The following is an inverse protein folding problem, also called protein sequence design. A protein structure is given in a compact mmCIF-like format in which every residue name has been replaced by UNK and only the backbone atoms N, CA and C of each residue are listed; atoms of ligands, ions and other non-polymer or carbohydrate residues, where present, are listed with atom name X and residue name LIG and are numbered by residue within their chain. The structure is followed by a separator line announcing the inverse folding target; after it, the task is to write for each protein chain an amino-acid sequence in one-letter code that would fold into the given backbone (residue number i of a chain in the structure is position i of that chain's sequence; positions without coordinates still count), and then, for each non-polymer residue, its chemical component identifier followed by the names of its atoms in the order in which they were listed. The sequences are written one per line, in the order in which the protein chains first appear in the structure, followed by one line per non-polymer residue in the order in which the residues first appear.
data_IF_852484705456
#
_entry.id   IF_852484705456
#
_cell.length_a   1.000
_cell.length_b   1.000
_cell.length_c   1.000
_cell.angle_alpha   90.00
_cell.angle_beta   90.00
_cell.angle_gamma   90.00
#
_symmetry.space_group_name_H-M   'P 1'
#
loop_
_entity.id
_entity.type
_entity.pdbx_description
1 polymer ?
#
# COMPACT_ATOMS: atom_id res chain seq x y z
N UNK A 1 -26.88 11.04 -9.24
CA UNK A 1 -26.93 10.96 -7.94
C UNK A 1 -25.71 10.94 -7.31
N UNK A 2 -24.62 11.38 -6.78
CA UNK A 2 -23.47 10.90 -5.88
C UNK A 2 -23.86 10.64 -5.06
N UNK A 3 -23.33 9.07 -5.00
CA UNK A 3 -24.20 8.77 -2.98
C UNK A 3 -22.53 9.07 -2.37
N UNK A 4 -22.76 9.53 -1.79
CA UNK A 4 -21.76 10.47 -0.24
C UNK A 4 -20.87 9.08 0.12
N UNK A 5 -19.83 8.80 -0.28
CA UNK A 5 -19.04 7.49 0.28
C UNK A 5 -19.04 7.52 1.20
N UNK A 6 -19.37 6.87 2.23
CA UNK A 6 -18.38 6.91 4.15
C UNK A 6 -17.37 6.92 3.94
N UNK A 7 -16.39 7.10 4.86
CA UNK A 7 -14.71 6.63 5.13
C UNK A 7 -14.78 5.46 5.56
N UNK A 8 -16.10 4.39 5.83
CA UNK A 8 -15.82 3.11 5.81
C UNK A 8 -16.15 2.41 4.38
N UNK A 9 -16.72 2.85 3.67
CA UNK A 9 -17.12 2.11 2.51
C UNK A 9 -15.76 2.28 1.87
N UNK A 10 -15.40 3.58 2.10
CA UNK A 10 -13.78 3.82 0.83
C UNK A 10 -13.19 3.15 1.01
N UNK A 11 -12.54 2.56 2.65
CA UNK A 11 -11.59 2.03 3.52
C UNK A 11 -11.44 0.83 3.25
N UNK A 12 -12.88 0.14 3.29
CA UNK A 12 -13.10 -1.56 2.94
C UNK A 12 -12.87 -1.67 1.55
N UNK A 13 -13.33 -0.84 0.92
CA UNK A 13 -13.27 -0.85 -1.15
C UNK A 13 -11.93 -0.87 -1.42
N UNK A 14 -10.77 -0.01 -0.63
CA UNK A 14 -9.36 -0.21 -0.98
C UNK A 14 -8.77 -0.92 -0.23
N UNK A 15 -9.22 -1.81 0.90
CA UNK A 15 -8.67 -2.68 1.49
C UNK A 15 -8.94 -4.02 0.52
N UNK A 16 -10.18 -4.32 0.11
CA UNK A 16 -10.22 -5.10 -1.03
C UNK A 16 -9.33 -5.48 -2.46
N UNK A 17 -9.41 -4.43 -3.18
CA UNK A 17 -8.58 -3.85 -4.18
C UNK A 17 -7.41 -4.37 -3.51
N UNK A 18 -7.04 -3.04 -2.90
CA UNK A 18 -5.16 -3.27 -2.61
C UNK A 18 -4.97 -4.93 -2.19
N UNK A 19 -5.76 -5.39 -1.68
CA UNK A 19 -5.50 -6.70 -1.62
C UNK A 19 -5.03 -7.79 -2.38
N UNK A 20 -6.20 -7.61 -3.62
CA UNK A 20 -5.71 -8.35 -4.81
C UNK A 20 -4.50 -7.62 -5.70
N UNK A 21 -4.56 -6.38 -5.46
CA UNK A 21 -3.61 -6.06 -6.77
C UNK A 21 -2.32 -6.58 -6.15
N UNK A 22 -2.02 -6.73 -4.65
CA UNK A 22 -0.81 -6.86 -4.08
C UNK A 22 -0.76 -8.39 -4.37
N UNK A 23 -1.50 -9.61 -3.86
CA UNK A 23 -1.25 -10.37 -4.60
C UNK A 23 -1.08 -10.18 -6.00
N UNK A 24 -1.50 -9.55 -6.90
CA UNK A 24 -0.67 -10.00 -8.22
C UNK A 24 0.35 -10.07 -8.74
N UNK A 25 1.19 -9.17 -7.55
CA UNK A 25 2.60 -9.04 -7.37
C UNK A 25 3.40 -9.88 -7.81
N UNK A 26 3.03 -10.97 -7.09
CA UNK A 26 3.85 -12.20 -6.48
C UNK A 26 2.87 -13.61 -7.45
N UNK A 27 2.11 -13.43 -8.56
CA UNK A 27 1.78 -14.51 -9.22
C UNK A 27 2.63 -14.56 -10.50
N UNK A 28 3.08 -15.85 -10.90
CA UNK A 28 3.90 -15.98 -12.07
C UNK A 28 3.24 -15.27 -13.20
N UNK A 29 3.74 -14.74 -14.34
CA UNK A 29 3.40 -14.44 -15.74
C UNK A 29 2.66 -13.14 -15.31
N UNK A 30 2.86 -12.05 -14.07
CA UNK A 30 2.30 -11.19 -13.99
C UNK A 30 3.58 -10.43 -14.50
N UNK A 31 3.07 -8.75 -15.45
CA UNK A 31 3.39 -7.69 -15.26
C UNK A 31 4.13 -7.06 -14.36
N UNK A 32 3.89 -7.67 -13.40
CA UNK A 32 4.89 -6.66 -12.15
C UNK A 32 5.76 -7.22 -11.45
N UNK A 33 5.91 -9.03 -11.83
CA UNK A 33 7.40 -9.74 -12.03
C UNK A 33 7.81 -9.93 -10.78
N UNK A 34 7.20 -9.95 -9.35
CA UNK A 34 8.26 -10.22 -7.58
C UNK A 34 7.93 -11.78 -7.47
N UNK A 35 8.19 -12.59 -8.98
CA UNK A 35 8.28 -14.28 -8.41
C UNK A 35 8.84 -14.48 -7.70
N UNK A 36 8.04 -15.13 -6.81
CA UNK A 36 8.91 -16.16 -5.79
C UNK A 36 8.70 -15.11 -4.06
N UNK A 37 8.22 -13.84 -4.63
CA UNK A 37 8.18 -12.64 -3.13
C UNK A 37 6.78 -13.27 -2.63
N UNK A 38 6.55 -12.81 -1.23
CA UNK A 38 5.03 -13.50 -0.08
C UNK A 38 4.70 -12.27 0.20
N UNK A 39 3.72 -11.94 0.08
CA UNK A 39 3.19 -11.18 1.40
C UNK A 39 3.26 -11.74 2.47
N UNK A 40 3.70 -10.82 3.82
CA UNK A 40 3.99 -11.05 5.15
C UNK A 40 2.92 -10.23 6.00
N UNK A 41 2.52 -8.93 5.43
CA UNK A 41 1.26 -8.51 6.24
C UNK A 41 0.73 -7.49 5.09
N UNK A 42 -0.36 -6.95 5.57
CA UNK A 42 -1.56 -6.24 4.94
C UNK A 42 -2.50 -5.81 5.88
N UNK A 43 -2.52 -4.71 6.64
CA UNK A 43 -3.31 -4.46 7.78
C UNK A 43 -3.70 -2.43 7.06
N UNK A 44 -4.68 -2.21 7.73
CA UNK A 44 -5.28 -0.90 7.86
C UNK A 44 -5.24 -0.29 9.15
N UNK A 45 -4.78 0.73 9.36
CA UNK A 45 -4.76 0.99 10.50
C UNK A 45 -5.00 2.41 11.39
N UNK A 46 -6.13 2.80 12.70
CA UNK A 46 -6.23 3.69 12.41
C UNK A 46 -5.54 4.65 13.24
N UNK A 47 -5.10 6.04 13.03
CA UNK A 47 -4.41 7.00 13.14
C UNK A 47 -5.53 8.54 13.58
N UNK A 48 -6.13 7.95 14.73
CA UNK A 48 -6.88 9.32 14.65
C UNK A 48 -7.84 9.24 13.86
N UNK A 49 -8.03 11.06 13.39
CA UNK A 49 -9.16 10.66 12.07
C UNK A 49 -8.39 10.41 10.73
N UNK A 50 -7.35 9.96 10.55
CA UNK A 50 -6.67 9.14 9.78
C UNK A 50 -6.92 7.68 9.66
N UNK A 51 -6.72 6.55 8.31
CA UNK A 51 -6.45 5.95 8.10
C UNK A 51 -5.36 5.50 7.10
N UNK A 52 -4.12 4.58 7.55
CA UNK A 52 -2.75 3.93 6.89
C UNK A 52 -2.79 2.92 6.19
N UNK A 53 -2.69 2.47 5.42
CA UNK A 53 -2.34 0.85 5.29
C UNK A 53 -1.01 0.99 4.81
N UNK A 54 -0.56 -0.05 5.75
CA UNK A 54 0.28 -0.86 6.01
C UNK A 54 0.56 -2.19 5.17
N UNK A 55 1.99 -2.29 4.50
CA UNK A 55 2.01 -3.76 3.64
C UNK A 55 3.79 -3.95 3.88
N UNK A 56 3.92 -5.07 4.81
CA UNK A 56 5.53 -5.79 4.84
C UNK A 56 5.19 -7.00 3.78
N UNK A 57 6.24 -7.51 3.44
CA UNK A 57 6.76 -8.37 2.26
C UNK A 57 8.17 -8.54 2.16
N UNK A 58 7.95 -9.86 1.71
CA UNK A 58 9.72 -10.54 1.40
C UNK A 58 9.40 -10.53 0.00
N UNK A 59 10.63 -10.21 -0.60
CA UNK A 59 11.37 -10.44 -1.81
C UNK A 59 12.85 -11.04 -2.10
N UNK A 60 13.19 -12.09 -2.51
CA UNK A 60 15.00 -12.52 -2.89
C UNK A 60 15.26 -12.23 -1.45
N UNK A 61 14.83 -12.76 -0.18
CA UNK A 61 15.57 -13.01 1.28
C UNK A 61 15.50 -11.51 1.56
N UNK A 62 14.92 -10.15 1.10
CA UNK A 62 14.89 -9.06 1.42
C UNK A 62 13.56 -8.29 1.79
N UNK A 63 13.07 -7.87 2.93
CA UNK A 63 12.33 -7.58 4.04
C UNK A 63 11.78 -5.93 3.36
N UNK A 64 10.54 -5.63 2.68
CA UNK A 64 10.03 -4.32 2.55
C UNK A 64 8.65 -3.83 3.21
N UNK A 65 8.84 -2.83 4.03
CA UNK A 65 7.78 -2.38 4.80
C UNK A 65 7.16 -1.48 3.67
N UNK A 66 6.29 -0.54 3.62
CA UNK A 66 5.52 0.67 2.83
C UNK A 66 4.07 1.24 4.01
N UNK A 67 4.24 2.24 4.23
CA UNK A 67 3.22 2.68 4.97
C UNK A 67 2.53 3.97 4.41
N UNK A 68 0.97 3.98 4.18
CA UNK A 68 0.51 5.00 3.08
C UNK A 68 -0.70 5.18 3.94
N UNK A 69 -1.08 6.55 3.69
CA UNK A 69 -2.96 7.12 4.53
C UNK A 69 -3.51 7.20 3.08
N UNK A 70 -4.28 6.35 3.81
CA UNK A 70 -5.51 6.06 2.55
C UNK A 70 -6.66 7.19 2.36
N UNK A 71 -7.33 7.23 4.12
CA UNK A 71 -8.11 8.67 4.48
C UNK A 71 -7.23 9.72 5.41
N UNK A 72 -7.79 10.90 5.09
CA UNK A 72 -8.85 10.93 4.15
C UNK A 72 -8.38 10.98 2.31
N UNK A 73 -9.17 10.67 1.36
CA UNK A 73 -8.97 10.13 0.01
C UNK A 73 -7.79 11.19 -0.70
N UNK A 74 -6.61 11.09 -1.01
CA UNK A 74 -6.22 12.35 -2.04
C UNK A 74 -6.56 11.92 -3.94
N UNK A 75 -6.69 11.11 -3.53
CA UNK A 75 -7.12 10.51 -4.98
C UNK A 75 -8.99 9.68 -5.02
N UNK A 76 -9.02 8.80 -6.52
CA UNK A 76 -10.46 8.97 -6.70
C UNK A 76 -9.74 7.29 -5.93
N UNK A 77 -10.79 6.41 -5.86
CA UNK A 77 -10.61 4.92 -5.31
C UNK A 77 -9.30 4.13 -5.79
N UNK A 78 -9.78 4.28 -6.84
CA UNK A 78 -8.58 3.20 -8.36
C UNK A 78 -7.45 3.86 -8.41
N UNK A 79 -8.04 5.10 -8.76
CA UNK A 79 -6.17 5.28 -8.74
C UNK A 79 -4.98 5.68 -7.18
N UNK A 80 -6.03 5.21 -6.66
CA UNK A 80 -5.64 5.89 -5.02
C UNK A 80 -4.89 4.18 -5.02
N UNK A 81 -5.51 3.10 -5.14
CA UNK A 81 -4.84 1.68 -5.27
C UNK A 81 -3.82 1.37 -6.40
N UNK A 82 -4.26 1.80 -7.46
CA UNK A 82 -2.93 1.58 -8.12
C UNK A 82 -1.64 1.97 -7.78
N UNK A 83 -1.89 3.15 -7.81
CA UNK A 83 -0.30 3.98 -7.21
C UNK A 83 0.14 3.34 -5.73
N UNK A 84 -0.75 3.17 -4.86
CA UNK A 84 -0.33 2.06 -3.75
C UNK A 84 0.28 0.82 -4.48
N UNK A 85 -0.45 -0.03 -5.34
CA UNK A 85 0.23 -1.25 -5.80
C UNK A 85 1.82 -0.93 -6.24
N UNK A 86 2.02 0.26 -7.56
CA UNK A 86 3.07 0.65 -8.02
C UNK A 86 4.21 0.92 -7.41
N UNK A 87 4.15 1.56 -6.25
CA UNK A 87 4.79 2.08 -5.13
C UNK A 87 5.33 0.78 -4.53
N UNK A 88 4.57 -0.32 -3.53
CA UNK A 88 5.23 -1.66 -3.48
C UNK A 88 6.41 -1.81 -4.60
N UNK A 89 5.89 -2.00 -5.83
CA UNK A 89 7.09 -2.42 -6.76
C UNK A 89 8.21 -1.68 -7.27
N UNK A 90 8.40 -0.49 -7.33
CA UNK A 90 8.65 0.91 -7.06
C UNK A 90 9.99 0.30 -5.75
N UNK A 91 9.54 0.22 -4.77
CA UNK A 91 10.35 -0.19 -3.77
C UNK A 91 11.38 -1.60 -3.92
N UNK A 92 11.10 -2.42 -4.22
CA UNK A 92 11.40 -3.53 -4.57
C UNK A 92 12.87 -2.91 -6.29
N UNK A 93 12.64 -2.21 -6.76
CA UNK A 93 13.02 -2.14 -7.77
C UNK A 93 14.46 -1.10 -8.01
N UNK A 94 13.84 -0.47 -6.87
CA UNK A 94 15.02 1.30 -6.59
C UNK A 94 15.41 0.87 -5.16
N UNK A 95 15.18 -0.23 -4.18
CA UNK A 95 15.99 -0.19 -3.37
C UNK A 95 15.92 1.07 -2.32
N UNK A 96 15.28 1.67 -2.61
CA UNK A 96 15.13 3.61 -1.98
C UNK A 96 14.78 3.61 -1.34
N UNK A 97 14.49 3.02 0.08
CA UNK A 97 14.42 3.17 1.31
C UNK A 97 14.97 2.05 2.23
N UNK A 98 15.82 2.22 3.06
CA UNK A 98 16.84 1.61 4.04
C UNK A 98 15.55 1.37 4.99
N UNK A 99 14.90 0.19 5.96
CA UNK A 99 14.23 -0.26 6.54
C UNK A 99 14.44 1.02 8.13
N UNK A 100 13.81 1.85 8.22
CA UNK A 100 13.67 2.79 9.02
C UNK A 100 13.12 4.59 8.87
N UNK A 101 12.74 4.69 7.96
CA UNK A 101 12.36 5.76 7.43
C UNK A 101 10.71 5.68 7.82
N UNK A 102 10.48 6.25 8.99
CA UNK A 102 9.15 6.39 9.75
C UNK A 102 8.56 7.15 8.48
N UNK A 103 7.03 7.19 7.70
CA UNK A 103 6.41 8.33 7.02
C UNK A 103 6.06 9.22 7.66
N UNK A 104 6.08 9.68 9.52
CA UNK A 104 5.33 10.55 10.29
C UNK A 104 6.09 11.74 10.10
N UNK A 105 5.88 12.87 9.62
CA UNK A 105 6.45 14.27 9.76
C UNK A 105 7.79 14.34 10.21
N UNK A 106 8.78 14.52 9.75
CA UNK A 106 9.67 15.81 10.32
C UNK A 106 9.65 16.75 9.81
N UNK A 107 8.64 17.52 10.27
CA UNK A 107 8.86 19.21 10.16
C UNK A 107 9.74 19.45 11.57
N UNK A 108 10.87 19.67 10.96
CA UNK A 108 11.93 19.98 11.84
C UNK A 108 12.43 21.65 11.00
N UNK A 109 11.69 22.29 12.59
CA UNK A 109 11.94 24.16 12.47
C UNK A 109 12.88 24.23 12.28
#
# INVERSE_FOLDING_TARGET
MEVEETRDVYVERFRVLAHEGIAELFVQGSTAGLVGGHLDRFALVEQGEEVHAETAFSYRGLRFHYTRRVWPPDFPLEIKVALYVEHLRERVLTRRYPVGGDGGAAVVL
#
